data_IF_634398245361
#
_entry.id   IF_634398245361
#
_cell.length_a   1.000
_cell.length_b   1.000
_cell.length_c   1.000
_cell.angle_alpha   90.00
_cell.angle_beta   90.00
_cell.angle_gamma   90.00
#
_symmetry.space_group_name_H-M   'P 1'
#
loop_
_entity.id
_entity.type
_entity.pdbx_description
1 polymer ?
#
# COMPACT_ATOMS: atom_id res chain seq x y z
N UNK A 1 9.43 26.17 -2.23
CA UNK A 1 8.39 24.92 -1.84
C UNK A 1 7.05 25.70 -0.93
N UNK A 2 6.06 25.15 -2.02
CA UNK A 2 4.45 25.62 -0.65
C UNK A 2 4.35 24.42 0.34
N UNK A 3 3.87 25.09 2.00
CA UNK A 3 3.72 24.29 3.06
C UNK A 3 2.97 22.75 2.49
N UNK A 4 2.25 23.05 1.29
CA UNK A 4 1.40 22.05 1.03
C UNK A 4 2.53 20.63 0.44
N UNK A 5 3.00 21.14 -0.41
CA UNK A 5 4.16 19.89 -0.94
C UNK A 5 4.91 19.48 -0.19
N UNK A 6 5.30 20.35 1.24
CA UNK A 6 6.68 20.04 1.93
C UNK A 6 5.51 18.90 2.68
N UNK A 7 4.37 19.41 2.82
CA UNK A 7 3.56 18.12 4.06
C UNK A 7 3.39 17.29 3.00
N UNK A 8 3.02 17.14 1.61
CA UNK A 8 2.64 15.40 1.00
C UNK A 8 4.10 15.02 1.10
N UNK A 9 5.55 15.52 0.52
CA UNK A 9 6.62 14.91 0.44
C UNK A 9 6.92 14.47 1.88
N UNK A 10 6.55 15.00 3.17
CA UNK A 10 7.14 14.23 4.21
C UNK A 10 6.19 12.63 4.80
N UNK A 11 4.71 13.07 3.57
CA UNK A 11 3.90 11.72 4.41
C UNK A 11 4.31 11.03 3.21
N UNK A 12 5.29 11.05 2.24
CA UNK A 12 5.90 10.35 1.39
C UNK A 12 7.09 9.66 1.84
N UNK A 13 7.83 10.28 2.30
CA UNK A 13 9.07 9.61 3.08
C UNK A 13 8.68 9.22 4.34
N UNK A 14 7.59 9.61 5.43
CA UNK A 14 7.00 8.44 5.67
C UNK A 14 6.80 7.03 5.56
N UNK A 15 6.13 6.93 4.72
CA UNK A 15 5.97 5.47 3.94
C UNK A 15 7.09 4.98 3.43
N UNK A 16 8.21 5.36 3.30
CA UNK A 16 9.28 5.03 2.88
C UNK A 16 9.95 4.44 4.42
N UNK A 17 10.08 4.90 4.96
CA UNK A 17 10.87 4.45 6.33
C UNK A 17 9.75 3.59 7.16
N UNK A 18 8.42 3.53 6.56
CA UNK A 18 7.83 2.78 7.16
C UNK A 18 7.95 1.27 6.21
N UNK A 19 8.00 1.54 5.49
CA UNK A 19 8.54 0.08 4.45
C UNK A 19 9.84 -0.46 5.05
N UNK A 20 10.82 0.83 5.40
CA UNK A 20 12.23 -0.30 6.03
C UNK A 20 12.12 -1.01 7.59
N UNK A 21 11.26 -0.13 8.08
CA UNK A 21 10.92 -1.02 9.60
C UNK A 21 10.22 -1.36 9.36
N UNK A 22 8.82 -1.53 8.74
CA UNK A 22 7.91 -2.91 8.97
C UNK A 22 8.06 -3.70 7.66
N UNK A 23 8.37 -3.53 6.81
CA UNK A 23 8.56 -4.89 5.91
C UNK A 23 9.01 -6.13 6.02
N UNK A 24 8.25 -6.61 6.77
CA UNK A 24 8.78 -8.13 6.68
C UNK A 24 7.62 -8.66 5.91
N UNK A 25 8.07 -10.06 5.57
CA UNK A 25 7.44 -10.84 4.34
C UNK A 25 5.99 -10.81 4.41
N UNK A 26 5.36 -10.53 5.80
CA UNK A 26 3.70 -10.42 5.42
C UNK A 26 2.97 -9.20 5.39
N UNK A 27 3.86 -7.93 5.98
CA UNK A 27 3.41 -7.21 6.18
C UNK A 27 3.53 -5.68 4.97
N UNK A 28 2.50 -5.78 4.12
CA UNK A 28 1.81 -4.42 3.03
C UNK A 28 1.68 -3.21 3.43
N UNK A 29 2.82 -2.54 3.15
CA UNK A 29 2.64 -0.76 3.02
C UNK A 29 1.92 -0.60 1.91
N UNK A 30 0.73 0.37 2.37
CA UNK A 30 0.22 1.10 1.07
C UNK A 30 0.11 2.58 1.66
N UNK A 31 0.84 3.38 1.10
CA UNK A 31 0.63 5.05 1.35
C UNK A 31 -0.75 5.30 0.60
N UNK A 32 -1.01 7.06 1.26
CA UNK A 32 -2.18 7.48 0.73
C UNK A 32 -3.94 6.76 0.62
N UNK A 33 -3.46 5.68 1.35
CA UNK A 33 -4.33 4.28 1.58
C UNK A 33 -6.17 4.88 1.46
N UNK A 34 -7.16 4.32 1.16
CA UNK A 34 -8.61 4.46 1.33
C UNK A 34 -9.05 3.67 1.79
N UNK A 35 -9.73 3.51 3.14
CA UNK A 35 -10.76 3.16 3.94
C UNK A 35 -12.21 3.68 3.80
N UNK A 36 -13.06 2.88 3.87
CA UNK A 36 -14.22 2.91 4.05
C UNK A 36 -14.45 2.89 5.82
N UNK A 37 -14.68 3.78 6.58
CA UNK A 37 -15.26 3.78 7.72
C UNK A 37 -16.47 3.31 8.12
N UNK A 38 -16.36 2.40 9.29
CA UNK A 38 -17.32 1.10 9.98
C UNK A 38 -18.21 2.22 10.56
N UNK A 39 -18.21 2.63 11.01
CA UNK A 39 -18.73 4.26 11.69
C UNK A 39 -19.45 5.75 11.22
N UNK A 40 -19.07 6.04 10.34
CA UNK A 40 -18.81 7.10 9.53
C UNK A 40 -19.40 6.97 7.99
N UNK A 41 -19.05 5.58 7.47
CA UNK A 41 -19.78 5.13 5.68
C UNK A 41 -18.53 5.84 5.34
N UNK A 42 -17.78 6.62 5.41
CA UNK A 42 -17.06 8.08 4.56
C UNK A 42 -15.41 7.25 4.14
N UNK A 43 -15.10 7.70 2.90
CA UNK A 43 -13.83 6.84 2.53
C UNK A 43 -12.90 8.09 3.62
N UNK A 44 -11.91 7.34 4.71
CA UNK A 44 -10.91 8.04 4.93
C UNK A 44 -9.45 8.30 4.36
N UNK A 45 -8.76 8.87 4.41
CA UNK A 45 -7.94 9.09 3.66
C UNK A 45 -6.72 8.44 5.13
N UNK A 46 -5.70 7.54 4.84
CA UNK A 46 -4.68 7.31 5.62
C UNK A 46 -3.23 7.66 4.88
N UNK A 47 -2.37 8.23 5.76
CA UNK A 47 -1.25 8.72 4.95
C UNK A 47 -0.65 7.48 4.99
N UNK A 48 -0.47 6.10 5.58
CA UNK A 48 0.04 4.75 5.29
C UNK A 48 -0.65 4.52 6.20
N UNK A 49 -1.06 3.03 5.40
CA UNK A 49 -1.49 1.72 6.17
C UNK A 49 -0.81 0.63 5.94
N UNK A 50 -0.41 -0.15 7.13
CA UNK A 50 -0.26 -1.26 7.43
C UNK A 50 -1.43 -2.49 7.52
N UNK A 51 -0.98 -3.75 6.75
CA UNK A 51 -1.88 -4.54 6.89
C UNK A 51 -0.56 -5.53 6.71
N UNK A 52 -1.46 -6.98 7.11
CA UNK A 52 -1.03 -8.29 7.66
C UNK A 52 -1.38 -8.68 6.12
N UNK A 53 -0.67 -8.69 4.64
CA UNK A 53 -1.12 -9.25 3.86
C UNK A 53 -1.71 -10.89 3.27
N UNK A 54 -1.31 -11.63 4.08
CA UNK A 54 -1.87 -13.25 4.31
C UNK A 54 -3.48 -13.65 5.11
N UNK A 55 -3.27 -11.90 6.55
CA UNK A 55 -4.32 -12.07 7.09
C UNK A 55 -5.70 -11.34 6.54
N UNK A 56 -7.09 -11.78 6.59
CA UNK A 56 -7.66 -11.00 6.25
C UNK A 56 -8.77 -10.03 7.36
N UNK A 57 -8.21 -10.05 8.28
CA UNK A 57 -8.70 -9.59 9.61
C UNK A 57 -8.86 -7.92 9.89
N UNK A 58 -9.36 -7.20 9.53
CA UNK A 58 -8.87 -5.67 9.89
C UNK A 58 -8.70 -4.99 10.86
N UNK A 59 -9.00 -5.90 11.94
CA UNK A 59 -8.59 -5.34 13.31
C UNK A 59 -6.96 -5.79 14.08
N UNK A 60 -6.31 -6.50 13.01
CA UNK A 60 -4.81 -6.43 12.91
C UNK A 60 -3.90 -5.03 11.91
N UNK A 61 -4.95 -4.48 11.40
CA UNK A 61 -4.43 -3.36 10.28
C UNK A 61 -3.69 -2.38 11.74
N UNK A 62 -2.62 -1.43 11.19
CA UNK A 62 -2.04 -0.46 11.61
C UNK A 62 -1.88 0.81 10.97
N UNK A 63 -2.34 2.02 11.25
CA UNK A 63 -2.54 3.21 10.23
C UNK A 63 -1.82 3.99 11.32
N UNK A 64 -0.65 4.99 10.38
CA UNK A 64 0.27 5.86 10.33
C UNK A 64 -0.05 7.17 10.19
N UNK A 65 -0.56 8.38 10.95
CA UNK A 65 -0.79 9.70 10.71
C UNK A 65 0.32 10.34 10.58
N UNK A 66 0.75 10.94 9.51
CA UNK A 66 2.36 12.08 9.60
C UNK A 66 1.63 13.45 9.80
N UNK A 67 2.54 14.05 10.44
CA UNK A 67 1.96 15.30 11.05
C UNK A 67 3.39 16.75 11.00
N UNK A 68 3.73 17.18 9.82
CA UNK A 68 4.06 17.97 9.68
C UNK A 68 3.76 19.13 10.34
N UNK A 69 4.58 19.76 11.35
CA UNK A 69 4.26 20.63 12.63
C UNK A 69 5.63 21.24 12.91
N UNK A 70 6.13 22.66 13.07
CA UNK A 70 7.30 23.33 13.80
C UNK A 70 6.44 23.41 15.16
N UNK A 71 5.39 22.73 15.50
CA UNK A 71 5.36 23.06 17.44
C UNK A 71 5.37 21.66 17.50
N UNK A 72 5.09 21.10 18.87
CA UNK A 72 4.90 19.95 19.12
C UNK A 72 3.42 19.30 18.61
N UNK A 73 3.16 18.12 18.63
CA UNK A 73 1.62 17.34 18.65
C UNK A 73 1.05 17.23 20.06
N UNK A 74 -0.41 18.10 20.05
CA UNK A 74 -1.44 18.30 21.49
C UNK A 74 -2.05 17.05 21.33
N UNK A 75 -2.97 17.28 22.61
CA UNK A 75 -3.49 16.15 22.64
C UNK A 75 -4.74 15.75 21.63
N UNK A 76 -5.00 16.98 21.06
CA UNK A 76 -5.96 16.44 20.01
C UNK A 76 -6.49 15.60 18.73
N UNK A 77 -4.78 15.90 17.96
CA UNK A 77 -3.74 14.80 17.58
C UNK A 77 -4.15 13.55 17.41
N UNK A 78 -4.12 13.29 18.88
CA UNK A 78 -4.20 11.42 19.51
C UNK A 78 -5.57 11.19 19.40
N UNK A 79 -6.40 12.07 20.49
CA UNK A 79 -8.00 12.17 19.96
C UNK A 79 -8.64 11.70 18.97
N UNK A 80 -8.02 12.95 17.39
CA UNK A 80 -8.20 12.35 16.51
C UNK A 80 -8.23 11.14 15.53
N UNK A 81 -6.80 10.73 15.91
CA UNK A 81 -6.05 9.35 15.56
C UNK A 81 -6.92 8.62 15.89
N UNK A 82 -7.50 8.52 17.44
CA UNK A 82 -8.48 7.18 17.89
C UNK A 82 -9.42 7.36 17.53
N UNK A 83 -10.38 8.53 17.29
CA UNK A 83 -11.08 8.33 16.42
C UNK A 83 -11.24 7.78 15.11
N UNK A 84 -9.95 8.18 14.27
CA UNK A 84 -9.80 7.36 12.91
C UNK A 84 -9.46 5.80 13.26
N UNK A 85 -8.68 5.70 14.03
CA UNK A 85 -8.50 4.11 14.17
C UNK A 85 -9.78 3.43 14.55
N UNK A 86 -10.82 4.04 15.01
CA UNK A 86 -11.91 3.01 15.50
C UNK A 86 -12.85 3.17 14.24
N UNK A 87 -12.78 4.32 13.72
CA UNK A 87 -13.86 4.04 12.19
C UNK A 87 -13.18 3.27 11.02
N UNK A 88 -12.22 3.05 11.25
CA UNK A 88 -11.31 2.23 9.77
C UNK A 88 -11.27 0.75 10.71
N UNK A 89 -11.53 0.52 12.00
CA UNK A 89 -11.34 -0.35 12.32
C UNK A 89 -10.15 -1.54 12.44
N UNK A 90 -9.10 -0.70 12.97
CA UNK A 90 -7.76 -0.77 13.08
C UNK A 90 -6.81 -1.22 14.60
N UNK A 91 -6.30 -1.91 14.93
CA UNK A 91 -5.99 -2.08 16.36
C UNK A 91 -5.04 -1.12 17.00
N UNK A 92 -4.10 -0.22 16.34
CA UNK A 92 -3.04 0.40 16.64
C UNK A 92 -2.81 1.63 15.45
N UNK A 93 -2.51 2.74 15.58
CA UNK A 93 -2.01 4.18 15.39
C UNK A 93 -0.90 4.62 15.48
N UNK A 94 0.19 5.17 14.60
CA UNK A 94 1.09 5.50 14.54
C UNK A 94 1.04 6.88 14.56
N UNK A 95 1.07 8.08 15.90
CA UNK A 95 1.25 9.22 15.03
C UNK A 95 3.20 9.28 14.71
N UNK A 96 3.34 9.89 13.76
CA UNK A 96 4.25 10.33 13.47
C UNK A 96 4.83 11.74 13.20
N UNK A 97 5.35 12.96 14.11
CA UNK A 97 5.37 14.03 13.73
C UNK A 97 7.10 14.40 13.60
N UNK A 98 7.38 15.64 13.07
CA UNK A 98 8.65 16.16 13.05
C UNK A 98 8.64 17.44 13.73
N UNK A 99 8.01 17.48 14.66
CA UNK A 99 8.06 19.23 15.73
C UNK A 99 7.98 18.09 17.44
N UNK A 100 7.93 16.37 17.63
CA UNK A 100 7.77 16.05 18.81
C UNK A 100 6.23 16.13 19.46
N UNK A 101 6.38 16.02 20.31
CA UNK A 101 4.58 15.60 21.43
C UNK A 101 4.93 16.44 22.72
N UNK A 102 3.61 16.95 22.74
CA UNK A 102 3.34 17.54 24.42
C UNK A 102 3.38 16.48 25.23
N UNK A 103 3.39 16.44 26.65
CA UNK A 103 3.46 15.95 27.35
C UNK A 103 1.76 14.99 27.85
N UNK A 104 1.29 16.08 27.70
CA UNK A 104 -0.03 15.62 27.23
C UNK A 104 -0.70 14.62 26.78
N UNK A 105 0.03 14.87 25.32
CA UNK A 105 -0.12 13.51 23.76
C UNK A 105 0.76 12.58 24.37
N UNK A 106 1.80 12.31 25.04
CA UNK A 106 2.38 11.30 25.49
C UNK A 106 1.86 10.46 26.17
N UNK A 107 0.66 11.13 27.64
CA UNK A 107 -0.08 10.60 28.32
C UNK A 107 -1.25 9.87 27.76
N UNK A 108 -1.72 10.67 26.74
CA UNK A 108 -2.81 10.16 26.38
C UNK A 108 -2.79 8.90 25.08
N UNK A 109 -1.70 8.75 24.60
CA UNK A 109 -1.54 7.96 24.07
C UNK A 109 -0.96 6.19 24.16
N UNK A 110 -0.97 6.10 25.67
CA UNK A 110 -0.61 5.14 26.20
C UNK A 110 -1.28 3.49 25.85
N UNK A 111 -2.74 3.29 25.25
CA UNK A 111 -2.96 2.43 24.68
C UNK A 111 -3.05 2.01 23.44
N UNK A 112 -3.27 2.48 22.78
CA UNK A 112 -3.59 2.19 21.01
C UNK A 112 -3.06 2.77 19.82
N UNK A 113 -1.69 4.05 20.75
CA UNK A 113 -1.69 5.04 19.89
C UNK A 113 -0.05 5.17 20.31
N UNK A 114 0.55 4.75 18.90
CA UNK A 114 2.13 4.89 19.17
C UNK A 114 2.93 6.18 18.81
N UNK A 115 3.84 6.53 19.37
CA UNK A 115 4.35 8.40 19.02
C UNK A 115 5.45 7.74 18.55
N UNK A 116 6.20 8.92 17.38
CA UNK A 116 7.14 8.57 16.55
C UNK A 116 7.65 9.91 16.22
N UNK A 117 9.07 10.66 16.47
CA UNK A 117 9.73 11.41 16.36
C UNK A 117 10.52 11.56 14.99
N UNK A 118 10.11 11.96 13.88
CA UNK A 118 11.17 11.69 12.92
C UNK A 118 11.55 13.28 12.18
N UNK A 119 12.43 13.90 12.36
CA UNK A 119 13.00 15.43 12.18
C UNK A 119 12.83 15.68 10.23
N UNK A 120 12.00 16.58 10.08
CA UNK A 120 12.06 16.80 8.31
C UNK A 120 13.00 16.64 7.97
N UNK A 121 14.48 17.40 8.09
CA UNK A 121 15.43 17.15 7.28
C UNK A 121 16.22 16.03 7.18
N UNK A 122 15.91 15.18 8.44
CA UNK A 122 16.79 14.53 8.08
C UNK A 122 16.24 13.36 7.32
N UNK A 123 15.14 13.16 7.04
CA UNK A 123 14.56 12.41 6.78
C UNK A 123 13.66 12.39 5.10
N UNK A 124 13.90 14.01 4.76
CA UNK A 124 13.82 14.17 3.78
C UNK A 124 15.41 13.81 2.90
N UNK A 125 16.28 13.92 3.73
CA UNK A 125 17.84 13.72 3.31
C UNK A 125 18.11 12.35 2.99
N UNK A 126 17.11 10.90 3.92
CA UNK A 126 17.33 10.47 3.58
C UNK A 126 16.40 9.05 2.81
N UNK A 127 14.48 9.78 2.52
CA UNK A 127 14.12 8.60 1.62
C UNK A 127 13.37 9.73 0.43
N UNK A 128 13.98 11.01 0.37
CA UNK A 128 13.39 11.62 -1.26
C UNK A 128 13.50 11.01 -2.52
N UNK A 129 14.35 10.47 -2.05
CA UNK A 129 14.78 9.49 -3.59
C UNK A 129 14.04 8.05 -3.97
N UNK A 130 13.07 7.56 -2.37
CA UNK A 130 12.88 6.64 -2.92
C UNK A 130 11.51 6.06 -3.48
N UNK A 131 11.10 7.53 -4.34
CA UNK A 131 10.03 8.05 -5.35
C UNK A 131 10.69 8.33 -6.66
N UNK A 132 10.02 7.32 -7.69
CA UNK A 132 10.33 7.64 -8.75
C UNK A 132 8.77 7.84 -9.50
N UNK A 133 8.39 8.60 -11.01
CA UNK A 133 7.72 8.59 -11.36
C UNK A 133 6.47 7.55 -11.75
N UNK A 134 5.04 7.66 -11.68
CA UNK A 134 3.87 6.97 -12.62
C UNK A 134 4.38 6.69 -14.11
N UNK A 135 4.15 5.63 -14.44
CA UNK A 135 4.75 4.86 -16.10
C UNK A 135 2.96 4.94 -16.64
N UNK A 136 1.71 5.33 -15.39
CA UNK A 136 0.68 4.82 -16.44
C UNK A 136 -0.04 6.67 -16.47
N UNK A 137 -0.11 7.43 -15.96
CA UNK A 137 -0.91 8.65 -16.06
C UNK A 137 0.22 9.85 -15.86
N UNK A 138 0.72 10.86 -16.86
CA UNK A 138 1.18 11.86 -16.88
C UNK A 138 0.78 13.02 -15.58
N UNK A 139 -0.26 12.39 -15.25
CA UNK A 139 -1.00 13.66 -14.17
C UNK A 139 -0.86 13.04 -12.65
N UNK A 140 -0.04 12.00 -12.11
CA UNK A 140 0.39 11.48 -11.29
C UNK A 140 1.15 12.56 -10.44
N UNK A 141 1.60 13.08 -11.87
CA UNK A 141 2.99 14.50 -11.47
C UNK A 141 4.21 12.82 -11.07
N UNK A 142 5.14 13.46 -11.11
CA UNK A 142 6.68 13.39 -10.69
C UNK A 142 6.66 12.76 -9.13
N UNK A 143 7.75 11.89 -8.84
CA UNK A 143 7.66 11.24 -7.19
C UNK A 143 6.50 10.59 -6.78
N UNK A 144 5.71 10.24 -7.52
CA UNK A 144 4.48 8.88 -6.99
C UNK A 144 4.68 7.95 -6.94
N UNK A 145 5.90 7.10 -7.19
CA UNK A 145 5.95 5.86 -7.25
C UNK A 145 6.51 5.31 -6.26
N UNK A 146 6.17 4.81 -5.01
CA UNK A 146 6.76 4.17 -4.13
C UNK A 146 7.17 2.73 -4.38
N UNK A 147 8.82 2.97 -4.51
CA UNK A 147 9.17 1.36 -4.76
C UNK A 147 9.10 0.38 -3.14
N UNK A 148 9.12 -0.71 -3.29
CA UNK A 148 9.46 -2.16 -2.39
C UNK A 148 10.03 -2.97 -3.01
N UNK A 149 10.43 -4.22 -2.13
CA UNK A 149 11.29 -5.56 -2.51
C UNK A 149 10.18 -6.57 -2.05
N UNK A 150 9.92 -7.72 -2.45
CA UNK A 150 9.01 -8.50 -2.05
C UNK A 150 9.86 -9.70 -2.43
N UNK A 151 9.94 -10.91 -1.56
CA UNK A 151 10.44 -12.27 -1.34
C UNK A 151 10.23 -13.23 -1.55
N UNK A 152 10.01 -13.86 -2.75
CA UNK A 152 8.68 -15.19 -2.77
C UNK A 152 9.50 -16.60 -2.28
N UNK A 153 9.43 -16.51 -1.65
CA UNK A 153 9.32 -17.81 -0.55
C UNK A 153 8.94 -19.51 -1.67
N UNK A 154 9.41 -20.12 -1.39
CA UNK A 154 9.60 -21.58 -2.46
C UNK A 154 9.11 -20.87 -4.19
N UNK A 155 9.70 -19.93 -4.69
CA UNK A 155 9.76 -19.54 -5.85
C UNK A 155 11.43 -19.70 -6.29
N UNK A 156 11.88 -20.98 -6.65
CA UNK A 156 13.46 -20.73 -6.74
C UNK A 156 14.00 -21.14 -5.90
N UNK A 157 15.25 -20.38 -6.21
CA UNK A 157 16.16 -20.33 -5.16
C UNK A 157 15.79 -19.11 -4.42
N UNK A 158 16.04 -19.94 -2.63
CA UNK A 158 15.68 -18.71 -1.85
C UNK A 158 16.11 -17.53 -1.46
N UNK A 159 16.73 -16.83 -2.54
CA UNK A 159 17.00 -15.47 -2.55
C UNK A 159 16.00 -14.68 -3.72
N UNK A 160 15.09 -15.23 -4.58
CA UNK A 160 14.47 -14.56 -5.70
C UNK A 160 13.86 -13.67 -5.15
N UNK A 161 13.82 -12.05 -5.07
CA UNK A 161 13.40 -10.67 -5.17
C UNK A 161 12.87 -10.10 -6.32
N UNK A 162 11.45 -9.55 -6.00
CA UNK A 162 11.19 -8.51 -7.07
C UNK A 162 10.37 -7.41 -6.84
N UNK A 163 11.32 -6.64 -7.27
CA UNK A 163 11.04 -5.46 -7.46
C UNK A 163 9.60 -4.86 -7.73
N UNK A 164 8.63 -4.19 -7.22
CA UNK A 164 7.56 -3.78 -7.47
C UNK A 164 7.37 -2.21 -6.49
N UNK A 165 6.47 -1.42 -7.42
CA UNK A 165 5.51 -0.18 -6.94
C UNK A 165 4.52 0.10 -6.51
N UNK A 166 4.00 0.98 -5.67
CA UNK A 166 2.49 1.14 -5.63
C UNK A 166 2.64 3.15 -6.06
N UNK A 167 1.96 3.50 -7.16
CA UNK A 167 1.46 4.52 -7.09
C UNK A 167 0.56 5.52 -6.08
N UNK A 168 0.97 6.07 -5.50
CA UNK A 168 0.41 6.91 -4.33
C UNK A 168 -0.70 7.49 -4.57
N UNK A 169 -1.28 8.26 -5.59
CA UNK A 169 -2.16 8.54 -6.80
C UNK A 169 -2.98 7.77 -7.52
N UNK A 170 -2.72 6.46 -8.69
CA UNK A 170 -3.61 6.03 -9.27
C UNK A 170 -3.95 4.48 -8.68
N UNK A 171 -2.95 4.36 -7.85
CA UNK A 171 -2.86 3.29 -7.03
C UNK A 171 -2.45 2.11 -7.92
N UNK A 172 -2.00 2.41 -9.21
CA UNK A 172 -1.57 1.39 -9.93
C UNK A 172 -0.12 1.02 -9.33
N UNK A 173 -0.71 -0.92 -9.88
CA UNK A 173 0.95 -1.52 -9.17
C UNK A 173 1.65 -1.01 -10.77
N UNK A 174 3.06 -1.16 -10.28
CA UNK A 174 4.53 -1.07 -11.42
C UNK A 174 5.54 -2.38 -11.18
N UNK A 175 6.09 -2.65 -12.00
CA UNK A 175 6.63 -4.10 -11.97
C UNK A 175 8.07 -3.55 -12.23
N UNK A 176 9.31 -3.81 -11.76
CA UNK A 176 10.78 -3.75 -12.35
C UNK A 176 10.96 -5.23 -12.69
N UNK A 177 11.08 -6.07 -13.89
CA UNK A 177 11.68 -7.54 -13.86
C UNK A 177 13.35 -7.33 -13.51
N UNK A 178 13.66 -7.83 -13.03
CA UNK A 178 14.86 -7.93 -12.48
C UNK A 178 15.98 -8.71 -13.74
N UNK A 179 15.26 -9.50 -14.66
CA UNK A 179 16.09 -10.44 -15.26
C UNK A 179 16.14 -9.59 -16.88
N UNK A 180 15.54 -8.52 -17.23
CA UNK A 180 15.03 -8.02 -18.55
C UNK A 180 15.29 -6.18 -18.18
N UNK A 181 15.40 -6.03 -16.87
CA UNK A 181 15.26 -4.67 -16.57
C UNK A 181 14.21 -3.54 -16.80
N UNK A 182 13.11 -4.58 -17.66
CA UNK A 182 11.85 -3.74 -17.80
C UNK A 182 11.07 -2.93 -16.87
N UNK A 183 10.68 -2.22 -16.95
CA UNK A 183 9.60 -1.62 -16.03
C UNK A 183 8.09 -1.38 -16.86
N UNK A 184 7.00 -1.73 -16.08
CA UNK A 184 5.73 -1.36 -16.68
C UNK A 184 4.93 -1.56 -15.80
N UNK A 185 3.37 -0.53 -15.91
CA UNK A 185 2.91 -0.82 -14.99
C UNK A 185 1.72 -2.36 -15.18
N UNK A 186 1.16 -2.08 -14.14
CA UNK A 186 0.12 -3.75 -14.15
C UNK A 186 -1.52 -2.94 -13.59
N UNK A 187 -2.19 -3.18 -14.43
CA UNK A 187 -3.67 -2.13 -14.18
C UNK A 187 -4.43 -3.36 -13.56
N UNK A 188 -5.23 -3.03 -12.50
CA UNK A 188 -6.52 -3.88 -12.11
C UNK A 188 -6.98 -4.37 -12.44
N UNK A 189 -7.38 -5.45 -12.50
CA UNK A 189 -8.18 -6.60 -13.71
C UNK A 189 -7.56 -7.01 -14.79
N UNK A 190 -6.22 -6.71 -15.06
CA UNK A 190 -5.67 -7.05 -16.39
C UNK A 190 -4.46 -7.83 -15.94
N UNK A 191 -3.37 -8.19 -17.10
CA UNK A 191 -1.96 -9.47 -16.51
C UNK A 191 -1.75 -8.93 -18.12
N UNK A 192 -0.55 -8.36 -17.70
CA UNK A 192 0.85 -8.21 -18.70
C UNK A 192 2.13 -9.46 -18.40
N UNK A 193 2.64 -9.73 -19.77
CA UNK A 193 3.51 -10.55 -19.69
C UNK A 193 4.55 -9.97 -20.36
N UNK A 194 5.82 -10.25 -19.75
CA UNK A 194 7.56 -9.68 -19.83
C UNK A 194 7.76 -10.44 -20.88
N UNK A 195 8.84 -9.78 -21.78
CA UNK A 195 9.77 -10.04 -22.42
C UNK A 195 10.44 -11.54 -22.12
N UNK A 196 10.52 -11.65 -20.43
CA UNK A 196 11.43 -12.77 -20.09
C UNK A 196 10.35 -13.83 -20.60
N UNK A 197 10.30 -14.69 -21.22
CA UNK A 197 9.81 -15.78 -21.56
C UNK A 197 9.60 -16.87 -20.30
N UNK A 198 8.40 -16.33 -19.85
CA UNK A 198 7.50 -17.61 -18.80
C UNK A 198 6.77 -16.70 -17.95
N UNK A 199 7.01 -15.32 -17.67
CA UNK A 199 6.51 -14.39 -16.58
C UNK A 199 5.19 -13.97 -17.22
N UNK A 200 4.01 -14.02 -16.41
CA UNK A 200 2.32 -12.89 -16.91
C UNK A 200 2.61 -12.45 -15.33
N UNK A 201 2.66 -11.03 -15.04
CA UNK A 201 1.95 -10.25 -13.95
C UNK A 201 0.51 -10.09 -14.12
N UNK A 202 -0.30 -9.79 -12.82
CA UNK A 202 -1.74 -9.61 -13.20
C UNK A 202 -1.61 -8.91 -11.88
N UNK A 203 -2.92 -7.62 -11.79
CA UNK A 203 -3.19 -6.89 -10.68
C UNK A 203 -4.74 -7.44 -10.38
N UNK A 204 -4.97 -8.54 -9.76
CA UNK A 204 -6.01 -8.86 -9.54
C UNK A 204 -7.01 -9.23 -8.15
N UNK A 205 -8.17 -8.19 -8.63
CA UNK A 205 -8.88 -8.02 -7.49
C UNK A 205 -9.53 -9.37 -6.65
N UNK A 206 -10.14 -9.39 -5.26
CA UNK A 206 -10.00 -10.56 -4.93
C UNK A 206 -11.21 -10.88 -5.24
N UNK A 207 -11.83 -12.66 -5.46
CA UNK A 207 -12.79 -13.09 -5.88
C UNK A 207 -13.28 -14.35 -5.20
N UNK A 208 -14.52 -15.37 -5.51
CA UNK A 208 -14.90 -16.08 -4.86
C UNK A 208 -14.03 -17.54 -5.21
N UNK A 209 -13.23 -17.39 -6.46
CA UNK A 209 -12.11 -18.07 -6.56
C UNK A 209 -11.01 -17.89 -6.16
N UNK A 210 -10.83 -16.79 -5.80
CA UNK A 210 -9.52 -16.66 -4.31
C UNK A 210 -9.87 -16.92 -2.78
N UNK A 211 -11.22 -17.98 -2.80
CA UNK A 211 -12.22 -17.58 -1.34
C UNK A 211 -12.58 -16.61 -0.57
N UNK A 212 -12.88 -15.60 -2.01
CA UNK A 212 -13.46 -14.05 -1.22
C UNK A 212 -14.59 -14.64 -1.30
N UNK A 213 -15.94 -14.01 0.05
CA UNK A 213 -17.16 -14.11 -0.36
C UNK A 213 -17.55 -12.43 -0.25
N UNK A 214 -18.34 -12.08 -1.09
CA UNK A 214 -18.56 -10.71 -1.12
C UNK A 214 -17.85 -9.90 -1.78
N UNK A 215 -18.14 -8.33 -1.68
CA UNK A 215 -17.34 -7.29 -2.29
C UNK A 215 -15.92 -7.24 -2.41
N UNK A 216 -15.54 -7.64 -3.29
CA UNK A 216 -14.24 -7.51 -3.52
C UNK A 216 -13.37 -6.09 -2.86
N UNK A 217 -12.30 -6.94 -1.26
CA UNK A 217 -11.89 -5.04 -0.90
C UNK A 217 -10.76 -4.84 -0.82
N UNK A 218 -9.80 -5.94 -1.79
CA UNK A 218 -8.14 -5.60 -1.96
C UNK A 218 -8.44 -6.14 -3.54
N UNK A 219 -6.49 -5.59 -4.15
CA UNK A 219 -6.54 -6.01 -5.32
C UNK A 219 -5.22 -6.47 -4.94
N UNK A 220 -4.60 -7.83 -6.03
CA UNK A 220 -3.91 -8.03 -5.54
C UNK A 220 -2.86 -8.42 -6.58
N UNK A 221 -1.30 -8.20 -6.55
CA UNK A 221 -0.13 -8.19 -7.44
C UNK A 221 0.01 -9.98 -7.45
N UNK A 222 -0.16 -10.45 -8.75
CA UNK A 222 0.40 -11.82 -8.32
C UNK A 222 0.93 -12.31 -9.83
N UNK A 223 2.22 -13.17 -9.41
CA UNK A 223 3.55 -13.43 -10.65
C UNK A 223 3.03 -14.77 -10.96
N UNK A 224 2.68 -15.21 -11.69
CA UNK A 224 2.86 -16.29 -12.67
C UNK A 224 3.91 -16.68 -13.14
N UNK A 225 4.65 -17.93 -12.89
CA UNK A 225 5.66 -18.61 -13.61
C UNK A 225 5.46 -19.81 -13.59
N UNK A 226 5.57 -20.32 -15.37
CA UNK A 226 5.42 -21.80 -15.79
C UNK A 226 3.77 -21.76 -15.16
N UNK A 227 3.58 -23.11 -14.02
CA UNK A 227 1.68 -23.34 -14.08
C UNK A 227 1.82 -22.83 -12.36
N UNK A 228 2.44 -21.79 -11.83
CA UNK A 228 2.74 -21.89 -10.77
C UNK A 228 2.42 -19.86 -10.50
N UNK A 229 1.55 -19.57 -9.17
CA UNK A 229 1.05 -18.23 -9.32
C UNK A 229 1.53 -18.16 -7.77
N UNK A 230 2.07 -16.84 -7.85
CA UNK A 230 2.71 -16.51 -6.26
C UNK A 230 1.75 -14.85 -5.92
N UNK A 231 1.17 -14.48 -5.14
CA UNK A 231 0.69 -13.66 -3.98
C UNK A 231 1.69 -12.95 -3.80
N UNK A 232 2.25 -11.41 -4.31
CA UNK A 232 3.45 -10.84 -3.55
C UNK A 232 2.88 -9.62 -2.33
N UNK A 233 1.82 -8.76 -3.25
CA UNK A 233 1.45 -7.75 -3.02
C UNK A 233 -0.14 -7.79 -2.83
N UNK A 234 -0.16 -6.35 -1.83
CA UNK A 234 -1.88 -6.14 -1.91
C UNK A 234 -2.41 -4.60 -1.78
N UNK A 235 -3.35 -4.41 -1.78
CA UNK A 235 -3.51 -2.60 -1.48
C UNK A 235 -5.23 -2.86 -1.42
N UNK A 236 -5.85 -1.86 -0.85
CA UNK A 236 -7.00 -2.07 -0.75
C UNK A 236 -7.88 -1.49 -2.11
N UNK A 237 -9.28 -1.91 -2.51
CA UNK A 237 -9.87 -1.42 -3.44
C UNK A 237 -10.45 0.00 -3.19
N UNK A 238 -9.77 1.06 -4.00
CA UNK A 238 -10.60 2.51 -3.32
C UNK A 238 -12.41 2.71 -3.81
N UNK A 239 -12.02 3.60 -4.84
CA UNK A 239 -13.77 3.43 -5.45
C UNK A 239 -13.94 2.26 -6.31
N UNK A 240 -14.91 1.81 -5.88
CA UNK A 240 -15.49 0.62 -6.81
C UNK A 240 -16.23 1.08 -8.48
N UNK A 241 -16.35 2.36 -7.91
CA UNK A 241 -17.62 2.84 -9.24
C UNK A 241 -16.68 3.13 -10.36
N UNK A 242 -15.96 2.91 -10.61
CA UNK A 242 -15.41 2.91 -12.33
C UNK A 242 -14.11 2.32 -12.70
N UNK A 243 -13.87 1.50 -12.47
CA UNK A 243 -12.19 0.49 -13.00
C UNK A 243 -12.55 -0.55 -13.03
N UNK A 244 -14.00 -1.37 -12.55
CA UNK A 244 -14.44 -2.41 -13.35
C UNK A 244 -15.22 -2.27 -14.20
N UNK A 245 -15.27 -2.14 -15.29
CA UNK A 245 -15.96 -1.83 -16.40
C UNK A 245 -15.87 -3.41 -17.06
N UNK A 246 -16.73 -3.82 -16.95
CA UNK A 246 -17.25 -5.60 -17.35
C UNK A 246 -16.43 -5.09 -18.94
N UNK A 247 -14.94 -6.50 -18.57
CA UNK A 247 -14.16 -6.15 -20.01
C UNK A 247 -15.51 -6.93 -21.23
N UNK A 248 -15.71 -5.89 -22.27
CA UNK A 248 -16.82 -6.75 -23.49
C UNK A 248 -15.93 -8.00 -24.23
N UNK A 249 -15.85 -8.76 -23.28
CA UNK A 249 -15.66 -10.54 -23.98
C UNK A 249 -14.86 -11.05 -23.02
N UNK A 250 -15.25 -11.11 -21.60
CA UNK A 250 -15.00 -11.80 -20.28
C UNK A 250 -15.34 -13.15 -20.07
N UNK A 251 -15.54 -14.53 -20.74
CA UNK A 251 -15.28 -15.61 -20.09
C UNK A 251 -14.05 -16.31 -20.14
N UNK A 252 -12.91 -15.78 -20.52
CA UNK A 252 -11.70 -16.17 -20.31
C UNK A 252 -10.38 -15.52 -18.96
N UNK A 253 -11.35 -14.40 -18.28
CA UNK A 253 -9.88 -13.66 -17.28
C UNK A 253 -10.77 -14.09 -16.13
N UNK A 254 -11.90 -14.53 -15.63
CA UNK A 254 -12.76 -14.83 -14.75
C UNK A 254 -12.49 -16.66 -14.33
N UNK A 255 -12.13 -16.92 -15.59
CA UNK A 255 -12.01 -18.52 -15.06
C UNK A 255 -10.43 -17.98 -15.26
N UNK A 256 -9.97 -17.77 -16.25
CA UNK A 256 -8.35 -17.53 -15.57
C UNK A 256 -8.18 -16.93 -14.02
N UNK A 257 -8.42 -16.05 -13.81
CA UNK A 257 -7.90 -15.04 -12.32
C UNK A 257 -8.76 -16.52 -11.38
N UNK A 258 -9.55 -17.34 -11.36
CA UNK A 258 -10.25 -18.60 -10.50
C UNK A 258 -9.08 -19.42 -10.30
N UNK A 259 -8.32 -19.41 -11.59
CA UNK A 259 -7.67 -20.59 -11.57
C UNK A 259 -6.59 -20.10 -11.09
N UNK A 260 -6.24 -19.18 -10.81
CA UNK A 260 -4.64 -18.39 -11.00
C UNK A 260 -4.33 -18.09 -8.96
N UNK A 261 -5.87 -17.81 -8.17
CA UNK A 261 -5.78 -17.80 -6.85
C UNK A 261 -6.30 -18.83 -6.15
N UNK A 262 -7.03 -20.37 -6.56
CA UNK A 262 -7.64 -21.25 -6.39
C UNK A 262 -6.03 -22.39 -6.00
N UNK A 263 -4.91 -21.88 -6.18
CA UNK A 263 -3.50 -22.49 -6.12
C UNK A 263 -2.57 -21.88 -5.50
N UNK A 264 -2.79 -20.83 -5.27
CA UNK A 264 -1.66 -20.42 -4.59
C UNK A 264 -1.84 -19.91 -2.57
#
# INVERSE_FOLDING_TARGET
MTERRQSETYEQCVAAWAIEEFDFVDVTVTANAKIRGILSERLRQIDVLLENRLDRNPEARVIVDAKLHGRPVDIEVIEAAEAKLRDVNAAFAVVVSSGGFTKSAIRRSEDFVRLRLLEYDWLIDEYEGSYSNCLTDADCGSQSLLWSVDKVDGAGPGWLMYKYGKCVRCHTFHVLCQDCGSEFPVHDGHTVTCECDDREWGAIPESEASGHEGIPESTWLMLKRGKEFYGLQRKPIGKITSQVRPCPNNEDLTSRAGEWIARS
#
